data_IF_445201926023
#
_entry.id   IF_445201926023
#
_cell.length_a   1.000
_cell.length_b   1.000
_cell.length_c   1.000
_cell.angle_alpha   90.00
_cell.angle_beta   90.00
_cell.angle_gamma   90.00
#
_symmetry.space_group_name_H-M   'P 1'
#
loop_
_entity.id
_entity.type
_entity.pdbx_description
1 polymer ?
#
# COMPACT_ATOMS: atom_id res chain seq x y z
N UNK A 1 -32.81 -48.51 -38.27
CA UNK A 1 -32.41 -48.65 -37.07
C UNK A 1 -31.23 -48.79 -36.48
N UNK A 2 -29.96 -49.57 -37.05
CA UNK A 2 -28.87 -49.64 -36.54
C UNK A 2 -27.74 -49.01 -36.83
N UNK A 3 -27.94 -48.22 -37.95
CA UNK A 3 -26.60 -47.39 -37.93
C UNK A 3 -26.98 -46.21 -36.72
N UNK A 4 -27.66 -45.51 -36.32
CA UNK A 4 -27.84 -44.40 -35.32
C UNK A 4 -27.39 -45.34 -33.98
N UNK A 5 -27.54 -46.07 -33.66
CA UNK A 5 -27.03 -46.83 -32.69
C UNK A 5 -25.48 -46.83 -31.89
N UNK A 6 -24.79 -47.16 -33.08
CA UNK A 6 -23.54 -47.25 -33.28
C UNK A 6 -23.00 -45.95 -33.01
N UNK A 7 -23.40 -44.46 -33.64
CA UNK A 7 -23.55 -43.45 -33.27
C UNK A 7 -23.49 -42.89 -31.94
N UNK A 8 -24.72 -43.25 -31.46
CA UNK A 8 -24.74 -42.76 -29.96
C UNK A 8 -23.65 -43.28 -29.36
N UNK A 9 -23.47 -44.71 -29.14
CA UNK A 9 -22.34 -45.40 -28.27
C UNK A 9 -21.27 -44.72 -28.64
N UNK A 10 -20.62 -44.75 -29.60
CA UNK A 10 -19.56 -43.86 -30.02
C UNK A 10 -19.32 -42.59 -29.27
N UNK A 11 -20.77 -41.77 -29.39
CA UNK A 11 -20.72 -40.52 -28.98
C UNK A 11 -20.60 -40.74 -27.22
N UNK A 12 -21.32 -41.44 -27.06
CA UNK A 12 -21.27 -41.82 -25.14
C UNK A 12 -19.91 -41.86 -24.89
N UNK A 13 -19.27 -42.85 -25.65
CA UNK A 13 -18.34 -43.43 -25.13
C UNK A 13 -16.61 -42.30 -25.25
N UNK A 14 -16.63 -41.28 -26.47
CA UNK A 14 -16.07 -40.25 -26.37
C UNK A 14 -16.05 -39.25 -25.47
N UNK A 15 -17.27 -39.31 -24.75
CA UNK A 15 -17.55 -37.96 -23.51
C UNK A 15 -17.03 -39.07 -22.30
N UNK A 16 -17.07 -40.55 -22.01
CA UNK A 16 -16.73 -41.35 -20.92
C UNK A 16 -15.00 -41.81 -20.63
N UNK A 17 -14.36 -41.43 -21.87
CA UNK A 17 -12.83 -41.43 -21.78
C UNK A 17 -12.15 -40.32 -22.12
N UNK A 18 -12.78 -39.13 -22.19
CA UNK A 18 -12.14 -37.47 -21.54
C UNK A 18 -12.13 -37.45 -20.27
N UNK A 19 -12.81 -37.61 -19.49
CA UNK A 19 -13.57 -37.51 -18.24
C UNK A 19 -12.41 -38.22 -17.13
N UNK A 20 -12.06 -39.95 -17.58
CA UNK A 20 -11.57 -40.98 -16.75
C UNK A 20 -10.01 -40.72 -16.93
N UNK A 21 -9.34 -40.16 -17.18
CA UNK A 21 -8.28 -39.25 -17.33
C UNK A 21 -7.68 -38.39 -16.24
N UNK A 22 -9.07 -37.66 -16.50
CA UNK A 22 -8.41 -36.51 -14.91
C UNK A 22 -9.06 -36.86 -13.91
N UNK A 23 -9.85 -37.68 -14.01
CA UNK A 23 -10.26 -38.40 -12.02
C UNK A 23 -9.15 -39.50 -12.05
N UNK A 24 -8.00 -40.38 -12.56
CA UNK A 24 -7.02 -40.62 -12.51
C UNK A 24 -6.14 -39.74 -11.90
N UNK A 25 -5.64 -37.96 -12.33
CA UNK A 25 -4.87 -37.07 -12.22
C UNK A 25 -5.15 -36.88 -10.63
N UNK A 26 -6.80 -36.72 -10.33
CA UNK A 26 -6.79 -35.95 -9.14
C UNK A 26 -6.61 -37.33 -8.09
N UNK A 27 -6.94 -38.54 -8.35
CA UNK A 27 -6.25 -39.18 -7.17
C UNK A 27 -4.65 -39.76 -7.02
N UNK A 28 -4.27 -39.22 -8.26
CA UNK A 28 -2.63 -39.03 -8.11
C UNK A 28 -2.01 -38.20 -7.23
N UNK A 29 -2.96 -36.91 -7.30
CA UNK A 29 -2.89 -36.22 -6.56
C UNK A 29 -3.56 -36.12 -4.99
N UNK A 30 -4.27 -36.75 -4.78
CA UNK A 30 -4.42 -36.69 -3.27
C UNK A 30 -3.29 -38.32 -2.93
N UNK A 31 -2.88 -39.26 -3.73
CA UNK A 31 -1.49 -39.72 -3.20
C UNK A 31 -0.17 -38.85 -3.15
N UNK A 32 -0.30 -37.94 -3.14
CA UNK A 32 1.07 -36.91 -3.43
C UNK A 32 1.66 -37.65 -4.74
N UNK A 33 1.40 -38.11 -5.13
CA UNK A 33 1.90 -38.43 -6.70
C UNK A 33 2.15 -37.75 -7.44
N UNK A 34 2.47 -36.31 -7.75
CA UNK A 34 2.54 -35.35 -8.28
C UNK A 34 3.03 -34.97 -9.81
N UNK A 35 4.41 -36.27 -10.26
CA UNK A 35 4.95 -36.53 -11.14
C UNK A 35 3.98 -36.95 -12.31
N UNK A 36 3.03 -38.19 -11.89
CA UNK A 36 2.26 -38.68 -12.60
C UNK A 36 1.02 -37.82 -12.84
N UNK A 37 0.72 -36.99 -12.12
CA UNK A 37 -0.51 -36.30 -12.05
C UNK A 37 0.04 -35.16 -12.98
N UNK A 38 1.03 -34.33 -12.94
CA UNK A 38 1.42 -33.78 -14.08
C UNK A 38 1.56 -33.98 -15.31
N UNK A 39 2.04 -35.16 -15.57
CA UNK A 39 1.97 -35.66 -16.83
C UNK A 39 0.28 -35.80 -17.58
N UNK A 40 -0.54 -36.16 -16.91
CA UNK A 40 -1.73 -36.85 -17.05
C UNK A 40 -2.19 -35.29 -17.39
N UNK A 41 -2.34 -34.36 -16.86
CA UNK A 41 -2.72 -32.94 -16.73
C UNK A 41 -2.38 -32.34 -18.62
N UNK A 42 -0.60 -32.60 -18.46
CA UNK A 42 0.10 -32.14 -19.44
C UNK A 42 -0.59 -32.65 -20.88
N UNK A 43 -1.05 -33.82 -20.99
CA UNK A 43 -0.80 -35.05 -21.96
C UNK A 43 -2.49 -34.29 -22.56
N UNK A 44 -3.60 -33.92 -21.46
CA UNK A 44 -5.00 -33.71 -21.32
C UNK A 44 -4.71 -32.27 -22.51
N UNK A 45 -4.00 -30.82 -21.75
CA UNK A 45 -4.34 -30.06 -22.06
C UNK A 45 -3.39 -29.66 -23.22
N UNK A 46 -2.84 -30.68 -24.06
CA UNK A 46 -1.73 -30.97 -25.11
C UNK A 46 -3.21 -31.37 -26.47
N UNK A 47 -4.34 -31.52 -25.68
CA UNK A 47 -5.28 -32.14 -26.95
C UNK A 47 -6.75 -30.71 -26.63
N UNK A 48 -6.32 -30.23 -26.06
CA UNK A 48 -7.43 -29.01 -25.11
C UNK A 48 -7.18 -27.88 -24.68
N UNK A 49 -5.92 -26.82 -24.96
CA UNK A 49 -5.13 -26.09 -24.48
C UNK A 49 -5.83 -24.90 -24.02
N UNK A 50 -7.18 -24.79 -24.47
CA UNK A 50 -8.36 -24.15 -23.66
C UNK A 50 -9.11 -24.41 -22.42
N UNK A 51 -9.12 -25.42 -21.85
CA UNK A 51 -9.05 -25.84 -20.72
C UNK A 51 -8.68 -25.81 -19.60
N UNK A 52 -9.00 -24.21 -18.79
CA UNK A 52 -8.37 -23.25 -18.23
C UNK A 52 -8.70 -24.17 -16.75
N UNK A 53 -9.26 -24.64 -16.36
CA UNK A 53 -9.71 -25.11 -15.10
C UNK A 53 -8.94 -26.34 -14.96
N UNK A 54 -7.98 -27.07 -16.28
CA UNK A 54 -7.11 -28.08 -16.02
C UNK A 54 -5.80 -27.72 -16.17
N UNK A 55 -5.83 -26.56 -16.58
CA UNK A 55 -4.65 -25.37 -16.17
C UNK A 55 -4.24 -25.21 -14.81
N UNK A 56 -5.42 -24.85 -14.26
CA UNK A 56 -5.34 -24.38 -12.49
C UNK A 56 -4.93 -25.72 -12.07
N UNK A 57 -5.69 -27.23 -12.33
CA UNK A 57 -5.32 -28.08 -11.64
C UNK A 57 -3.50 -28.62 -11.77
N UNK A 58 -3.48 -28.21 -12.83
CA UNK A 58 -1.72 -28.08 -13.45
C UNK A 58 -1.05 -27.52 -12.63
N UNK A 59 -1.03 -25.96 -12.65
CA UNK A 59 -0.42 -24.79 -11.58
C UNK A 59 -0.75 -25.24 -10.60
N UNK A 60 -1.71 -26.60 -9.84
CA UNK A 60 -1.49 -26.23 -8.14
C UNK A 60 -0.73 -27.83 -8.03
N UNK A 61 -0.87 -28.71 -9.48
CA UNK A 61 0.16 -29.59 -9.23
C UNK A 61 1.68 -29.49 -9.35
N UNK A 62 2.31 -28.75 -9.96
CA UNK A 62 3.28 -27.92 -9.48
C UNK A 62 3.70 -27.21 -8.45
N UNK A 63 3.10 -26.91 -8.02
CA UNK A 63 2.80 -25.79 -6.44
C UNK A 63 3.54 -27.06 -5.41
N UNK A 64 2.64 -28.14 -5.25
CA UNK A 64 2.69 -29.16 -4.24
C UNK A 64 3.62 -30.23 -3.99
N UNK A 65 4.32 -30.14 -5.89
CA UNK A 65 5.72 -30.51 -6.03
C UNK A 65 6.95 -29.43 -5.69
N UNK A 66 6.36 -28.28 -5.37
CA UNK A 66 7.39 -27.07 -4.90
C UNK A 66 8.08 -26.74 -6.79
N UNK A 67 7.68 -26.97 -7.94
CA UNK A 67 7.85 -26.35 -9.01
C UNK A 67 7.28 -24.65 -8.85
N UNK A 68 8.17 -23.71 -8.27
CA UNK A 68 7.41 -22.78 -8.18
C UNK A 68 7.15 -21.89 -9.42
N UNK A 69 7.78 -21.99 -10.09
CA UNK A 69 8.03 -20.95 -11.00
C UNK A 69 6.58 -21.26 -12.45
N UNK A 70 6.81 -23.04 -12.32
CA UNK A 70 5.99 -23.49 -13.43
C UNK A 70 4.78 -23.50 -12.96
N UNK A 71 4.58 -23.61 -11.71
CA UNK A 71 3.13 -23.47 -10.89
C UNK A 71 2.44 -21.56 -11.08
N UNK A 72 3.19 -20.55 -11.29
CA UNK A 72 2.94 -19.20 -10.96
C UNK A 72 2.70 -19.24 -12.87
N UNK A 73 3.38 -19.79 -13.90
CA UNK A 73 3.26 -19.35 -14.80
C UNK A 73 2.03 -19.87 -15.61
N UNK A 74 1.45 -20.98 -14.92
CA UNK A 74 -0.07 -21.79 -15.41
C UNK A 74 -0.92 -20.96 -14.59
N UNK A 75 -0.85 -20.43 -14.13
CA UNK A 75 -1.71 -20.03 -12.56
C UNK A 75 -1.96 -18.66 -13.77
N UNK A 76 -0.71 -17.95 -13.79
CA UNK A 76 -0.83 -16.70 -15.02
C UNK A 76 -1.76 -17.18 -16.28
N UNK A 77 -1.64 -18.13 -16.67
CA UNK A 77 -2.13 -18.24 -17.73
C UNK A 77 -3.77 -18.96 -17.90
N UNK A 78 -4.23 -19.30 -16.75
CA UNK A 78 -5.36 -19.46 -16.74
C UNK A 78 -6.47 -17.88 -16.14
N UNK A 79 -5.54 -17.40 -14.97
CA UNK A 79 -6.07 -15.80 -14.80
C UNK A 79 -6.53 -15.00 -16.52
N UNK A 80 -5.04 -14.92 -17.05
CA UNK A 80 -5.57 -14.21 -18.53
C UNK A 80 -6.83 -14.92 -19.22
N UNK A 81 -7.04 -16.36 -19.22
CA UNK A 81 -8.35 -17.01 -19.81
C UNK A 81 -9.72 -16.66 -19.09
N UNK A 82 -9.52 -16.43 -17.62
CA UNK A 82 -10.60 -16.40 -17.00
C UNK A 82 -9.94 -15.14 -15.68
N UNK A 83 -10.42 -14.42 -16.14
CA UNK A 83 -9.88 -12.75 -14.58
C UNK A 83 -10.58 -13.19 -13.36
N UNK A 84 -10.14 -13.56 -12.31
CA UNK A 84 -10.29 -13.53 -11.08
C UNK A 84 -10.76 -14.95 -10.52
N UNK A 85 -10.75 -16.38 -11.64
CA UNK A 85 -11.00 -17.38 -11.51
C UNK A 85 -10.57 -17.74 -9.57
N UNK A 86 -11.21 -18.18 -8.49
CA UNK A 86 -11.22 -17.76 -7.47
C UNK A 86 -9.61 -18.85 -6.86
N UNK A 87 -10.22 -20.19 -7.64
CA UNK A 87 -9.15 -21.58 -7.19
C UNK A 87 -7.34 -20.92 -8.06
N UNK A 88 -7.18 -20.47 -9.00
CA UNK A 88 -5.67 -19.62 -9.63
C UNK A 88 -5.78 -18.51 -8.54
N UNK A 89 -6.36 -17.54 -8.35
CA UNK A 89 -5.71 -16.48 -7.15
C UNK A 89 -5.73 -16.70 -6.25
N UNK A 90 -6.27 -17.72 -5.56
CA UNK A 90 -5.86 -18.45 -3.93
C UNK A 90 -4.46 -18.75 -4.00
N UNK A 91 -4.53 -19.84 -5.10
CA UNK A 91 -2.53 -20.52 -5.43
C UNK A 91 -1.84 -19.85 -6.10
N UNK A 92 -2.05 -19.16 -6.79
CA UNK A 92 -1.30 -17.99 -6.95
C UNK A 92 -0.37 -17.18 -6.26
N UNK A 93 -1.56 -16.63 -5.51
CA UNK A 93 -0.72 -15.62 -3.98
C UNK A 93 -0.19 -16.32 -3.41
N UNK A 94 -0.53 -18.07 -3.04
CA UNK A 94 0.30 -19.37 -2.01
C UNK A 94 1.54 -19.25 -2.99
N UNK A 95 1.67 -19.24 -4.22
CA UNK A 95 2.45 -19.86 -5.36
C UNK A 95 3.96 -18.52 -4.64
N UNK A 96 3.47 -17.27 -4.90
CA UNK A 96 3.77 -16.18 -4.62
C UNK A 96 4.77 -16.41 -2.95
N UNK A 97 3.75 -16.31 -2.00
CA UNK A 97 4.13 -16.42 -1.35
C UNK A 97 5.25 -17.12 -0.42
N UNK A 98 5.56 -18.20 -1.10
CA UNK A 98 6.42 -19.41 -1.33
C UNK A 98 7.56 -18.78 -1.77
N UNK A 99 7.32 -18.28 -2.97
CA UNK A 99 8.43 -17.84 -3.81
C UNK A 99 8.94 -16.13 -2.93
N UNK A 100 8.52 -15.84 -1.62
CA UNK A 100 8.76 -15.07 -0.82
C UNK A 100 8.17 -13.65 -1.16
N UNK A 101 7.65 -13.45 -2.33
CA UNK A 101 7.19 -12.33 -3.33
C UNK A 101 5.79 -11.71 -2.49
N UNK A 102 5.92 -11.48 -1.52
CA UNK A 102 5.10 -10.76 -0.55
C UNK A 102 4.01 -9.70 -1.35
N UNK A 103 4.22 -8.66 -2.08
CA UNK A 103 3.84 -7.75 -2.59
C UNK A 103 2.53 -8.67 -3.36
N UNK A 104 3.26 -9.19 -4.64
CA UNK A 104 2.53 -10.27 -5.47
C UNK A 104 1.57 -10.89 -4.53
N UNK A 105 1.92 -11.65 -3.88
CA UNK A 105 0.86 -12.24 -2.97
C UNK A 105 -0.76 -11.67 -2.82
N UNK A 106 0.17 -10.40 -2.11
CA UNK A 106 -1.00 -9.90 -1.90
C UNK A 106 -1.84 -9.08 -2.99
N UNK A 107 -1.51 -8.54 -3.66
CA UNK A 107 -1.82 -8.11 -5.06
C UNK A 107 -3.34 -9.35 -5.93
N UNK A 108 -2.83 -10.16 -5.71
CA UNK A 108 -3.15 -11.46 -6.55
C UNK A 108 -4.32 -11.73 -5.71
N UNK A 109 -4.18 -11.68 -4.39
CA UNK A 109 -5.37 -12.34 -3.38
C UNK A 109 -6.33 -10.50 -3.42
N UNK A 110 -6.51 -9.95 -3.93
CA UNK A 110 -7.00 -8.35 -3.67
C UNK A 110 -8.25 -8.72 -4.79
N UNK A 111 -8.07 -9.92 -5.90
CA UNK A 111 -8.17 -10.27 -7.36
C UNK A 111 -9.36 -11.44 -6.76
N UNK A 112 -9.34 -11.98 -5.21
CA UNK A 112 -10.33 -12.86 -4.99
C UNK A 112 -12.06 -12.52 -4.89
N UNK A 113 -12.99 -13.09 -5.57
CA UNK A 113 -14.62 -12.97 -5.19
C UNK A 113 -15.01 -14.00 -5.63
N UNK A 114 -15.68 -15.06 -4.26
CA UNK A 114 -16.27 -15.57 -4.54
C UNK A 114 -17.65 -15.81 -3.37
N UNK A 115 -18.69 -15.43 -3.55
CA UNK A 115 -19.60 -15.24 -2.74
C UNK A 115 -20.21 -16.56 -2.02
N UNK A 116 -19.89 -18.07 -2.54
CA UNK A 116 -20.20 -19.36 -2.14
C UNK A 116 -19.34 -19.94 -1.35
N UNK A 117 -18.06 -18.93 -1.40
CA UNK A 117 -16.90 -19.27 -0.08
C UNK A 117 -16.43 -18.37 0.91
N UNK A 118 -17.23 -17.62 1.97
CA UNK A 118 -16.81 -16.22 2.48
C UNK A 118 -16.02 -16.80 3.34
N UNK A 119 -15.19 -17.97 3.55
CA UNK A 119 -14.75 -18.49 4.70
C UNK A 119 -13.20 -18.07 4.28
N UNK A 120 -12.93 -18.65 3.13
CA UNK A 120 -11.89 -18.29 2.05
C UNK A 120 -11.02 -16.87 1.71
N UNK A 121 -12.04 -16.12 1.82
CA UNK A 121 -11.82 -14.51 1.56
C UNK A 121 -11.71 -14.09 3.22
N UNK A 122 -11.81 -14.14 3.51
CA UNK A 122 -11.60 -13.87 5.11
C UNK A 122 -10.46 -14.61 5.58
N UNK A 123 -9.99 -15.78 5.21
CA UNK A 123 -8.51 -16.54 5.38
C UNK A 123 -7.63 -15.41 4.76
N UNK A 124 -8.22 -15.15 3.18
CA UNK A 124 -7.03 -14.40 2.41
C UNK A 124 -6.87 -13.28 2.92
N UNK A 125 -7.79 -12.66 3.54
CA UNK A 125 -7.64 -11.21 4.13
C UNK A 125 -7.02 -11.77 5.67
N UNK A 126 -7.00 -12.60 6.38
CA UNK A 126 -5.97 -12.80 7.35
C UNK A 126 -4.35 -13.00 7.12
N UNK A 127 -4.11 -14.04 5.71
CA UNK A 127 -3.01 -14.05 5.21
C UNK A 127 -2.27 -13.17 4.54
N UNK A 128 -2.90 -12.28 4.07
CA UNK A 128 -2.68 -10.80 3.41
C UNK A 128 -2.15 -9.67 4.58
N UNK A 129 -3.17 -9.79 5.96
CA UNK A 129 -2.53 -9.23 6.96
C UNK A 129 -1.14 -9.96 7.78
N UNK A 130 -1.09 -11.20 7.53
CA UNK A 130 0.08 -12.07 8.37
C UNK A 130 1.61 -11.28 7.34
N UNK A 131 1.04 -11.70 6.00
CA UNK A 131 2.24 -11.78 5.15
C UNK A 131 2.65 -9.94 5.07
N UNK A 132 2.11 -8.91 5.30
CA UNK A 132 2.33 -7.79 5.42
C UNK A 132 3.02 -7.05 6.29
N UNK A 133 2.25 -8.13 7.98
CA UNK A 133 3.22 -8.10 8.97
C UNK A 133 4.61 -8.37 8.81
N UNK A 134 4.90 -9.82 7.88
CA UNK A 134 5.96 -10.61 7.99
C UNK A 134 7.48 -9.88 6.70
N UNK A 135 6.75 -9.37 5.84
CA UNK A 135 7.10 -8.20 5.09
C UNK A 135 7.45 -7.46 5.13
N UNK A 136 7.16 -6.65 6.26
CA UNK A 136 7.76 -5.19 7.21
C UNK A 136 8.28 -5.76 8.02
N UNK A 137 8.53 -6.62 9.03
CA UNK A 137 9.58 -6.99 9.79
C UNK A 137 10.72 -7.49 9.48
N UNK A 138 10.71 -8.13 7.86
CA UNK A 138 12.06 -8.30 7.14
C UNK A 138 12.28 -7.15 6.51
N UNK A 139 11.76 -6.19 6.08
CA UNK A 139 12.48 -5.08 5.58
C UNK A 139 13.10 -4.34 6.84
N UNK A 140 12.60 -4.03 7.90
CA UNK A 140 13.22 -3.64 9.61
C UNK A 140 14.15 -4.15 9.22
N UNK A 141 14.64 -5.75 9.78
CA UNK A 141 15.47 -6.50 10.03
C UNK A 141 16.78 -5.74 8.42
N UNK A 142 16.66 -6.00 7.08
CA UNK A 142 17.38 -5.69 6.33
C UNK A 142 18.03 -4.10 6.48
N UNK A 143 16.67 -3.30 6.61
CA UNK A 143 17.41 -1.82 6.98
C UNK A 143 18.48 -1.55 7.70
N UNK A 144 17.94 -2.12 9.12
CA UNK A 144 18.99 -2.18 10.33
C UNK A 144 20.04 -3.41 10.27
N UNK A 145 20.24 -4.17 9.02
CA UNK A 145 21.78 -4.99 9.29
C UNK A 145 22.49 -4.19 7.78
N UNK A 146 21.28 -2.99 6.50
CA UNK A 146 22.45 -2.28 5.50
C UNK A 146 22.42 -0.79 6.09
N UNK A 147 22.29 -0.27 7.73
CA UNK A 147 22.35 0.88 8.10
C UNK A 147 23.46 1.48 7.69
N UNK A 148 24.61 0.61 7.96
CA UNK A 148 25.65 1.69 7.34
C UNK A 148 25.98 1.70 5.69
N UNK A 149 25.66 1.25 5.01
CA UNK A 149 25.69 1.44 3.60
C UNK A 149 24.26 1.89 3.24
N UNK A 150 23.29 2.46 3.75
CA UNK A 150 22.13 3.27 3.71
C UNK A 150 22.41 4.27 4.23
N UNK A 151 23.63 5.17 4.85
CA UNK A 151 24.32 6.29 5.39
C UNK A 151 24.88 7.29 4.02
N UNK A 152 24.72 6.53 2.80
CA UNK A 152 25.68 7.16 1.71
C UNK A 152 24.28 7.16 0.75
N UNK A 153 23.08 6.57 0.93
CA UNK A 153 21.54 6.92 0.23
C UNK A 153 21.09 7.88 0.45
N UNK A 154 20.77 9.28 -0.39
CA UNK A 154 20.05 9.69 -0.29
C UNK A 154 18.53 9.67 -0.30
N UNK A 155 17.79 9.41 0.74
CA UNK A 155 16.13 9.28 0.80
C UNK A 155 15.43 9.92 0.11
N UNK A 156 14.58 9.30 -0.61
CA UNK A 156 13.53 10.13 -1.66
C UNK A 156 12.92 11.58 -0.67
N UNK A 157 12.89 12.25 -1.43
CA UNK A 157 12.46 13.95 -1.18
C UNK A 157 11.09 13.84 -0.84
N UNK A 158 10.23 12.90 -1.73
CA UNK A 158 9.02 13.28 -1.51
C UNK A 158 8.13 12.21 -0.60
N UNK A 159 9.35 10.96 0.34
CA UNK A 159 8.86 10.31 0.85
C UNK A 159 8.70 10.94 2.40
N UNK A 160 7.39 10.76 2.94
CA UNK A 160 7.25 11.00 4.02
C UNK A 160 6.91 10.43 5.40
N UNK A 161 7.17 10.06 6.46
CA UNK A 161 7.20 9.43 7.53
C UNK A 161 6.46 9.98 8.78
N UNK A 162 5.24 9.84 9.25
CA UNK A 162 4.52 10.48 10.26
C UNK A 162 4.64 9.17 11.72
N UNK A 163 5.59 9.95 12.62
CA UNK A 163 5.50 9.31 14.06
C UNK A 163 4.57 9.34 14.58
N UNK A 164 4.20 8.59 16.19
CA UNK A 164 3.32 8.99 17.12
C UNK A 164 4.12 9.58 17.59
N UNK A 165 2.84 10.78 18.05
CA UNK A 165 2.76 11.86 18.92
C UNK A 165 2.99 11.87 20.18
N UNK A 166 3.96 12.25 20.90
CA UNK A 166 4.45 12.35 22.02
C UNK A 166 3.14 13.37 22.59
N UNK A 167 2.59 12.19 23.95
CA UNK A 167 1.72 12.91 24.71
C UNK A 167 2.59 13.48 26.14
N UNK A 168 2.59 14.88 25.92
CA UNK A 168 3.58 15.24 27.46
C UNK A 168 2.41 15.90 28.19
N UNK A 169 1.17 15.74 28.12
CA UNK A 169 0.11 15.84 29.56
C UNK A 169 0.33 15.07 30.65
N UNK A 170 0.52 15.23 31.88
CA UNK A 170 1.03 14.54 32.97
C UNK A 170 0.25 13.03 33.38
N UNK A 171 -1.36 13.29 33.32
CA UNK A 171 -2.13 12.44 33.34
C UNK A 171 -2.21 11.24 31.89
N UNK A 172 -1.86 11.38 30.91
CA UNK A 172 -1.31 10.21 29.73
C UNK A 172 -2.46 9.67 29.04
N UNK A 173 -3.49 11.22 28.99
CA UNK A 173 -5.10 10.89 28.59
C UNK A 173 -5.14 10.86 27.48
N UNK A 174 -4.13 11.12 26.16
CA UNK A 174 -4.06 11.38 24.52
C UNK A 174 -3.30 10.06 24.43
N UNK A 175 -2.72 9.62 25.20
CA UNK A 175 -2.04 8.62 24.41
C UNK A 175 -2.70 7.49 23.18
N UNK A 176 -4.04 7.31 23.48
CA UNK A 176 -5.20 6.47 22.65
C UNK A 176 -4.99 7.48 21.65
N UNK A 177 -5.63 8.67 21.44
CA UNK A 177 -5.30 9.50 20.33
C UNK A 177 -4.04 9.62 19.78
N UNK A 178 -2.89 9.74 20.18
CA UNK A 178 -1.47 9.80 19.48
C UNK A 178 -1.38 8.64 18.02
N UNK A 179 -1.95 7.35 18.44
CA UNK A 179 -1.87 6.52 17.23
C UNK A 179 -3.11 7.08 16.48
N UNK A 180 -4.44 7.43 16.79
CA UNK A 180 -5.45 7.41 16.39
C UNK A 180 -4.93 9.22 15.31
N UNK A 181 -4.15 10.29 16.04
CA UNK A 181 -3.91 11.59 15.13
C UNK A 181 -2.70 10.89 14.06
N UNK A 182 -1.96 10.11 14.19
CA UNK A 182 -0.83 9.82 13.26
C UNK A 182 -1.45 8.97 12.36
N UNK A 183 -2.54 7.88 12.40
CA UNK A 183 -3.04 7.56 11.30
C UNK A 183 -4.26 8.27 10.51
N UNK A 184 -4.94 9.30 11.39
CA UNK A 184 -5.10 10.53 10.23
C UNK A 184 -5.24 10.93 9.46
N UNK A 185 -3.05 11.68 10.17
CA UNK A 185 -2.78 12.87 9.26
C UNK A 185 -1.89 11.60 8.01
N UNK A 186 -1.66 10.48 8.60
CA UNK A 186 -1.02 9.12 7.33
C UNK A 186 -2.43 8.97 6.04
N UNK A 187 -3.43 8.63 6.49
CA UNK A 187 -4.27 8.72 5.50
C UNK A 187 -4.84 9.91 4.86
N UNK A 188 -4.81 11.44 5.64
CA UNK A 188 -4.76 12.80 4.42
C UNK A 188 -3.63 12.76 3.64
N UNK A 189 -2.22 12.26 4.27
CA UNK A 189 -1.12 12.50 3.35
C UNK A 189 -0.79 11.72 2.43
N UNK A 190 -1.80 10.38 2.19
CA UNK A 190 -1.57 9.27 1.33
C UNK A 190 -2.57 9.67 -0.09
N UNK A 191 -3.55 11.23 0.28
CA UNK A 191 -4.38 11.57 -0.70
C UNK A 191 -3.57 12.58 -1.95
N UNK A 192 -2.06 13.14 -1.28
CA UNK A 192 -1.41 13.77 -2.45
C UNK A 192 -0.65 13.21 -3.35
N UNK A 193 -0.92 13.21 -4.41
CA UNK A 193 -0.14 12.23 -5.37
C UNK A 193 1.11 12.68 -5.16
N UNK A 194 1.72 13.67 -5.09
CA UNK A 194 3.23 13.89 -4.93
C UNK A 194 3.86 12.93 -4.01
N UNK A 195 3.12 12.96 -3.24
CA UNK A 195 3.75 12.20 -1.53
C UNK A 195 3.84 10.53 -2.09
N UNK A 196 4.86 9.89 -1.64
CA UNK A 196 4.86 8.54 -0.73
C UNK A 196 4.82 8.46 0.65
N UNK A 197 3.36 8.38 1.53
CA UNK A 197 3.81 8.05 2.82
C UNK A 197 4.20 6.30 2.94
N UNK A 198 4.64 6.54 3.71
CA UNK A 198 5.47 5.67 4.64
C UNK A 198 4.54 4.75 5.16
N UNK A 199 4.29 3.31 5.40
CA UNK A 199 2.96 2.69 5.47
C UNK A 199 3.21 2.37 7.31
N UNK A 200 2.45 2.54 8.00
CA UNK A 200 2.64 2.47 9.45
C UNK A 200 3.06 1.34 10.37
N UNK A 201 2.75 0.49 9.27
CA UNK A 201 3.30 -1.22 9.60
C UNK A 201 4.68 -1.36 9.74
N UNK A 202 5.46 -0.91 8.47
CA UNK A 202 6.99 -0.81 8.25
C UNK A 202 7.43 0.03 9.48
N UNK A 203 6.83 1.72 9.86
CA UNK A 203 7.20 2.21 10.58
C UNK A 203 7.34 1.32 12.26
N UNK A 204 6.25 0.84 12.52
CA UNK A 204 6.12 0.16 13.61
C UNK A 204 7.02 -1.06 13.94
N UNK A 205 7.65 -1.77 12.28
CA UNK A 205 8.27 -3.22 12.51
C UNK A 205 9.97 -2.61 12.76
N UNK A 206 10.18 -1.57 11.89
CA UNK A 206 11.42 -0.89 12.32
C UNK A 206 11.77 -0.36 14.10
N UNK A 207 10.70 0.05 14.48
CA UNK A 207 10.76 0.70 15.87
C UNK A 207 10.63 -0.46 16.86
N UNK A 208 10.18 -1.41 16.67
CA UNK A 208 9.92 -2.76 17.25
C UNK A 208 11.70 -3.43 17.26
N UNK A 209 12.31 -3.38 15.63
CA UNK A 209 13.30 -3.97 15.92
C UNK A 209 15.00 -3.32 16.04
N UNK A 210 14.38 -1.82 16.31
CA UNK A 210 15.37 -0.81 16.47
C UNK A 210 15.04 -1.27 18.34
N UNK A 211 14.23 -1.93 18.76
CA UNK A 211 13.97 -2.12 20.62
C UNK A 211 14.21 -0.60 21.39
N UNK A 212 13.74 0.43 20.35
CA UNK A 212 12.86 2.09 21.10
C UNK A 212 11.68 1.22 21.95
N UNK A 213 11.88 1.79 23.26
CA UNK A 213 11.61 0.52 24.28
C UNK A 213 9.71 1.07 24.42
N UNK A 214 8.83 0.61 25.05
CA UNK A 214 7.32 0.09 25.02
C UNK A 214 6.27 1.22 24.33
N UNK A 215 6.98 2.49 24.22
CA UNK A 215 6.91 3.77 24.17
C UNK A 215 6.57 3.76 21.96
N UNK A 216 7.90 3.09 21.80
CA UNK A 216 7.53 3.91 20.01
C UNK A 216 7.79 4.80 19.93
N UNK A 217 7.87 5.68 20.76
CA UNK A 217 7.73 7.37 20.13
C UNK A 217 9.28 7.29 20.00
N UNK A 218 9.41 8.15 18.79
CA UNK A 218 10.77 8.72 18.06
C UNK A 218 10.87 10.06 18.72
N UNK A 219 12.31 10.50 19.32
CA UNK A 219 12.51 12.45 19.22
C UNK A 219 13.11 12.07 18.34
N UNK A 220 13.82 13.80 18.39
CA UNK A 220 14.29 14.43 17.45
C UNK A 220 15.90 13.99 17.22
N UNK A 221 16.44 13.59 18.36
CA UNK A 221 17.58 12.86 17.69
C UNK A 221 17.63 11.38 17.08
N UNK A 222 16.85 10.61 17.85
CA UNK A 222 16.00 9.38 16.71
C UNK A 222 15.44 9.43 15.06
N UNK A 223 15.39 10.41 15.32
CA UNK A 223 13.62 10.96 13.81
C UNK A 223 15.10 10.81 12.51
N UNK A 224 16.18 11.64 12.52
CA UNK A 224 17.24 11.30 11.23
C UNK A 224 17.40 10.22 11.20
N UNK A 225 17.77 9.28 12.33
CA UNK A 225 18.02 7.57 11.97
C UNK A 225 16.85 6.87 11.48
N UNK A 226 15.81 7.13 11.98
CA UNK A 226 14.61 6.09 12.07
C UNK A 226 14.05 6.23 10.18
N UNK A 227 14.21 8.09 10.09
CA UNK A 227 14.19 8.34 8.38
C UNK A 227 14.90 7.87 7.98
N UNK A 228 16.05 7.79 7.22
CA UNK A 228 17.08 6.79 6.44
C UNK A 228 16.73 5.72 6.33
N UNK A 229 16.59 5.09 7.64
CA UNK A 229 15.74 3.43 7.40
C UNK A 229 14.98 3.20 6.99
N UNK A 230 13.71 3.85 6.87
CA UNK A 230 12.41 3.67 6.42
C UNK A 230 13.24 4.57 4.70
N UNK A 231 13.86 5.19 4.70
CA UNK A 231 14.00 5.73 2.90
C UNK A 231 13.18 6.70 3.23
N UNK A 232 12.28 7.42 4.30
CA UNK A 232 12.18 8.68 4.18
C UNK A 232 12.61 9.92 3.90
N UNK A 233 12.60 11.27 3.74
CA UNK A 233 14.16 12.10 3.58
C UNK A 233 12.86 13.10 4.62
N UNK A 234 11.72 13.16 4.68
CA UNK A 234 10.78 13.92 5.36
C UNK A 234 10.22 13.10 6.40
N UNK A 235 10.54 12.99 8.11
CA UNK A 235 10.08 12.85 9.41
C UNK A 235 9.05 14.32 9.93
N UNK A 236 7.96 13.68 10.26
CA UNK A 236 7.06 14.41 10.84
C UNK A 236 6.79 13.68 12.62
N UNK A 237 7.40 14.30 13.35
CA UNK A 237 7.74 14.17 14.75
C UNK A 237 6.65 15.66 15.46
N UNK A 238 6.05 15.11 16.25
CA UNK A 238 5.35 15.82 17.01
C UNK A 238 4.40 15.71 18.43
N UNK A 239 4.36 16.62 19.10
CA UNK A 239 4.19 16.27 20.71
C UNK A 239 2.51 17.35 21.04
N UNK A 240 1.49 16.62 21.93
CA UNK A 240 0.28 16.97 22.42
C UNK A 240 0.07 16.90 23.57
N UNK A 241 -0.45 18.35 24.19
CA UNK A 241 -0.53 18.60 25.35
C UNK A 241 -2.37 19.02 25.72
N UNK A 242 -2.94 19.15 26.69
CA UNK A 242 -4.47 18.86 27.11
C UNK A 242 -4.51 20.10 27.44
N UNK A 243 -4.16 20.95 27.63
CA UNK A 243 -5.02 22.55 28.73
C UNK A 243 -5.48 23.27 27.37
N UNK A 244 -5.51 22.72 26.40
CA UNK A 244 -6.29 22.96 24.82
C UNK A 244 -5.65 22.27 23.76
N UNK A 245 -5.73 21.40 23.03
CA UNK A 245 -5.28 20.00 22.37
C UNK A 245 -4.25 20.99 21.17
N UNK A 246 -3.13 20.81 22.05
CA UNK A 246 -2.11 21.80 21.38
C UNK A 246 -1.04 20.90 20.21
N UNK A 247 -0.83 21.25 19.20
CA UNK A 247 0.12 20.23 19.00
C UNK A 247 1.46 20.58 17.95
N UNK A 248 2.62 20.17 18.42
CA UNK A 248 3.70 20.79 17.83
C UNK A 248 3.86 19.98 16.87
N UNK A 249 3.99 20.32 16.03
CA UNK A 249 4.66 19.07 14.63
C UNK A 249 6.02 19.68 13.94
N UNK A 250 7.24 18.87 13.86
CA UNK A 250 8.49 18.98 13.63
C UNK A 250 8.82 18.56 12.19
N UNK A 251 9.25 19.33 11.27
CA UNK A 251 9.64 18.21 9.97
C UNK A 251 10.88 17.91 9.89
N UNK A 252 11.53 17.30 10.07
CA UNK A 252 12.75 16.82 10.27
C UNK A 252 13.16 16.25 8.91
N UNK A 253 14.53 16.84 8.36
CA UNK A 253 15.39 15.63 7.06
C UNK A 253 15.83 14.68 7.85
N UNK A 254 15.61 13.68 7.27
CA UNK A 254 16.56 12.57 7.40
C UNK A 254 18.17 12.44 6.90
N UNK A 255 18.38 13.18 5.96
CA UNK A 255 19.06 13.30 5.08
C UNK A 255 20.73 14.05 5.86
N UNK A 256 20.01 15.17 6.67
CA UNK A 256 20.93 16.45 7.16
C UNK A 256 20.80 16.44 8.55
N UNK A 257 19.60 15.98 9.49
CA UNK A 257 19.08 16.31 10.49
C UNK A 257 18.09 17.39 10.64
N UNK A 258 18.27 18.27 10.02
CA UNK A 258 17.73 19.70 10.17
C UNK A 258 16.46 19.69 10.29
N UNK A 259 15.61 20.56 11.05
CA UNK A 259 13.95 20.61 11.09
C UNK A 259 14.00 21.68 9.90
N UNK A 260 13.31 21.20 8.55
CA UNK A 260 12.84 21.68 7.90
C UNK A 260 11.70 23.26 8.16
N UNK A 261 11.23 22.68 9.00
CA UNK A 261 9.77 23.59 9.84
C UNK A 261 8.92 23.41 10.75
N UNK A 262 8.68 24.07 11.77
CA UNK A 262 7.93 23.38 12.52
C UNK A 262 6.42 24.39 12.27
N UNK A 263 5.30 23.65 12.76
CA UNK A 263 3.84 24.11 12.90
C UNK A 263 3.66 23.58 14.52
N UNK A 264 2.43 25.05 14.93
CA UNK A 264 2.11 24.76 16.27
C UNK A 264 0.75 25.38 16.35
N UNK A 265 -0.07 24.36 16.43
CA UNK A 265 -1.70 24.41 15.87
C UNK A 265 -2.47 23.95 17.69
N UNK A 266 -3.29 25.14 17.76
CA UNK A 266 -4.28 24.81 18.76
C UNK A 266 -5.69 24.73 18.28
N UNK A 267 -6.19 23.84 19.27
CA UNK A 267 -7.57 23.41 18.56
C UNK A 267 -8.36 23.14 19.98
N UNK A 268 -9.75 23.50 20.13
CA UNK A 268 -10.67 23.71 20.82
C UNK A 268 -11.02 21.81 21.30
N UNK A 269 -10.98 21.36 22.74
CA UNK A 269 -11.12 19.94 22.42
C UNK A 269 -12.48 19.56 21.65
N UNK A 270 -13.17 19.98 21.56
CA UNK A 270 -14.78 19.77 20.55
C UNK A 270 -14.41 19.71 19.39
N UNK A 271 -13.34 20.28 18.94
CA UNK A 271 -13.48 20.47 17.30
C UNK A 271 -11.69 20.07 17.33
N UNK A 272 -11.33 18.86 18.02
CA UNK A 272 -10.33 17.96 17.85
C UNK A 272 -9.94 17.24 16.57
N UNK A 273 -11.21 16.91 15.72
CA UNK A 273 -11.27 16.70 14.63
C UNK A 273 -10.39 17.94 13.29
N UNK A 274 -10.63 18.53 13.52
CA UNK A 274 -9.92 19.97 12.81
C UNK A 274 -8.47 20.05 12.87
N UNK A 275 -7.85 19.02 14.00
CA UNK A 275 -6.39 18.99 13.94
C UNK A 275 -5.61 18.08 12.71
N UNK A 276 -6.29 17.15 12.96
CA UNK A 276 -5.13 16.27 11.84
C UNK A 276 -5.38 17.40 10.11
N UNK A 277 -6.30 17.65 9.94
CA UNK A 277 -6.17 18.34 8.49
C UNK A 277 -5.65 19.61 8.59
N UNK A 278 -5.47 20.44 10.13
CA UNK A 278 -4.30 21.94 10.14
C UNK A 278 -3.07 21.12 9.89
N UNK A 279 -2.43 19.92 10.93
CA UNK A 279 -1.19 19.33 10.66
C UNK A 279 -1.04 19.22 9.15
N UNK A 280 -2.19 18.39 8.48
CA UNK A 280 -2.00 18.10 6.82
C UNK A 280 -1.49 19.49 5.99
N UNK A 281 -2.46 20.57 5.85
CA UNK A 281 -1.88 21.64 5.71
C UNK A 281 -0.48 22.23 5.80
N UNK A 282 -0.39 22.58 7.31
CA UNK A 282 0.73 23.38 7.38
C UNK A 282 2.03 22.37 6.69
N UNK A 283 1.99 20.90 7.15
CA UNK A 283 3.12 20.07 6.66
C UNK A 283 3.60 20.40 4.91
N UNK A 284 1.81 20.34 4.20
CA UNK A 284 2.13 20.31 2.56
C UNK A 284 2.97 21.96 2.41
N UNK A 285 2.41 23.06 3.42
CA UNK A 285 2.85 24.22 3.24
C UNK A 285 4.41 24.00 2.91
N UNK A 286 5.07 23.34 4.19
CA UNK A 286 6.71 23.79 4.56
C UNK A 286 7.04 22.72 3.55
N UNK A 287 6.48 21.61 3.19
CA UNK A 287 7.08 20.98 1.86
C UNK A 287 6.73 21.64 0.38
N UNK A 288 6.58 22.88 0.40
CA UNK A 288 6.10 23.47 -0.93
C UNK A 288 5.44 23.07 -1.75
N UNK A 289 4.37 21.85 -1.62
CA UNK A 289 3.36 21.52 -2.39
C UNK A 289 2.35 22.35 -2.36
N UNK A 290 1.57 22.69 -3.50
CA UNK A 290 0.62 22.87 -3.91
C UNK A 290 -0.68 21.94 -4.07
N UNK A 291 -1.49 21.99 -3.29
CA UNK A 291 -2.53 20.79 -3.49
C UNK A 291 -3.54 21.28 -4.18
N UNK A 292 -4.07 20.51 -5.17
CA UNK A 292 -5.19 20.59 -5.79
C UNK A 292 -6.50 20.78 -5.09
N UNK A 293 -7.27 20.90 -5.68
CA UNK A 293 -8.73 21.01 -5.66
C UNK A 293 -9.51 20.04 -5.07
N UNK A 294 -8.96 18.88 -5.95
CA UNK A 294 -9.65 17.41 -5.98
C UNK A 294 -8.56 16.78 -4.34
N UNK A 295 -7.61 16.94 -4.39
CA UNK A 295 -6.62 16.59 -3.19
C UNK A 295 -7.13 17.67 -1.88
N UNK A 296 -7.68 18.75 -1.49
CA UNK A 296 -7.94 19.46 -0.73
C UNK A 296 -9.36 18.98 0.00
N UNK A 297 -10.47 19.08 -1.44
CA UNK A 297 -11.87 18.31 -1.21
C UNK A 297 -11.50 16.61 -0.69
N UNK A 298 -10.70 16.37 -1.14
CA UNK A 298 -10.78 14.91 -0.50
C UNK A 298 -10.00 14.36 1.00
N UNK A 299 -9.07 16.03 1.70
CA UNK A 299 -8.47 15.85 2.70
C UNK A 299 -10.14 16.59 3.31
N UNK A 300 -10.63 17.18 3.18
CA UNK A 300 -11.53 17.72 3.97
C UNK A 300 -10.84 19.55 4.22
N UNK A 301 -10.29 19.98 3.53
CA UNK A 301 -9.55 20.98 3.67
C UNK A 301 -10.41 22.30 2.69
N UNK A 302 -11.11 23.28 3.61
CA UNK A 302 -11.90 24.18 2.82
C UNK A 302 -11.66 24.71 1.55
N UNK A 303 -11.95 24.53 0.50
CA UNK A 303 -11.31 25.51 -1.13
C UNK A 303 -11.80 27.16 -0.98
N UNK A 304 -10.69 27.90 -0.56
CA UNK A 304 -10.63 29.06 -0.86
C UNK A 304 -11.72 29.55 -1.64
N UNK A 305 -12.94 29.60 -1.66
CA UNK A 305 -13.91 30.39 -2.35
C UNK A 305 -13.60 31.96 -1.94
N UNK A 306 -13.17 32.62 -3.19
CA UNK A 306 -13.04 34.03 -2.76
C UNK A 306 -14.55 33.84 -2.78
N UNK A 307 -15.00 35.56 -1.68
CA UNK A 307 -16.55 35.63 -1.88
C UNK A 307 -16.70 36.38 -3.20
N UNK A 308 -17.85 36.25 -3.98
CA UNK A 308 -18.34 36.94 -5.39
C UNK A 308 -17.70 38.60 -4.91
N UNK A 309 -18.17 38.75 -3.79
CA UNK A 309 -18.23 40.21 -3.87
C UNK A 309 -16.81 40.71 -3.76
N UNK A 310 -15.93 40.24 -3.94
CA UNK A 310 -13.98 40.86 -4.08
C UNK A 310 -14.13 40.43 -6.03
N UNK A 311 -15.02 39.89 -6.70
CA UNK A 311 -14.41 39.49 -8.11
C UNK A 311 -14.96 40.64 -8.90
N UNK A 312 -16.19 41.12 -8.16
CA UNK A 312 -16.72 42.77 -9.02
C UNK A 312 -16.34 44.35 -7.83
N UNK A 313 -15.21 44.12 -8.11
CA UNK A 313 -14.60 44.91 -7.61
C UNK A 313 -13.11 45.04 -8.86
N UNK A 314 -13.52 46.65 -9.07
CA UNK A 314 -12.46 46.67 -10.51
C UNK A 314 -11.18 47.11 -9.90
N UNK A 315 -10.12 46.57 -10.65
CA UNK A 315 -9.00 46.34 -10.97
C UNK A 315 -8.34 47.43 -9.89
N UNK A 316 -8.80 48.92 -10.41
CA UNK A 316 -8.04 50.21 -9.91
C UNK A 316 -7.91 50.37 -8.77
N UNK A 317 -8.52 49.41 -7.62
CA UNK A 317 -8.69 49.27 -6.30
C UNK A 317 -7.37 49.08 -5.43
N UNK A 318 -7.06 48.21 -6.73
CA UNK A 318 -5.61 47.28 -5.64
C UNK A 318 -4.04 48.04 -6.25
N UNK A 319 -4.37 48.65 -6.84
CA UNK A 319 -2.73 49.66 -6.86
C UNK A 319 -2.51 51.30 -6.63
N UNK A 320 -2.51 52.08 -5.26
CA UNK A 320 -1.97 53.02 -4.64
C UNK A 320 -0.37 52.37 -5.17
N UNK A 321 0.23 53.12 -5.47
CA UNK A 321 1.84 53.55 -5.85
C UNK A 321 2.34 52.73 -6.44
N UNK A 322 2.35 52.30 -7.92
CA UNK A 322 3.19 52.42 -8.76
C UNK A 322 3.37 53.52 -9.51
N UNK A 323 3.56 54.62 -9.03
CA UNK A 323 3.67 55.85 -9.68
C UNK A 323 5.33 56.53 -9.45
N UNK A 324 6.26 55.42 -9.00
CA UNK A 324 7.65 55.57 -9.09
C UNK A 324 8.82 55.04 -9.36
N UNK A 325 8.58 54.27 -10.65
CA UNK A 325 10.05 53.87 -11.65
C UNK A 325 10.53 54.95 -11.96
N UNK A 326 11.72 55.41 -12.13
CA UNK A 326 12.31 56.12 -12.81
C UNK A 326 12.30 55.81 -14.39
N UNK A 327 12.09 57.01 -15.52
CA UNK A 327 11.82 56.51 -16.76
C UNK A 327 13.86 55.96 -17.13
N UNK A 328 13.51 54.47 -17.56
CA UNK A 328 14.71 54.06 -19.03
C UNK A 328 14.59 54.45 -19.87
N UNK A 329 15.48 55.52 -20.20
CA UNK A 329 15.38 55.79 -21.81
C UNK A 329 16.16 54.99 -22.92
N UNK A 330 15.54 54.19 -23.76
CA UNK A 330 16.08 53.24 -24.52
C UNK A 330 16.14 54.50 -26.07
N UNK A 331 17.62 55.00 -26.22
CA UNK A 331 17.84 55.39 -27.53
C UNK A 331 17.32 54.58 -28.48
N UNK A 332 16.65 55.17 -29.85
CA UNK A 332 16.23 54.86 -31.01
C UNK A 332 17.61 54.41 -31.97
N UNK A 333 17.30 53.14 -32.37
CA UNK A 333 17.58 52.76 -34.14
C UNK A 333 17.44 51.73 -34.25
#
# INVERSE_FOLDING_TARGET
MKKYLLWGIIFIGVLSLTGCGLIKADIKMSQKKYDEAITIYQDYLAKKPEAAWVRSRLGFAYLKKGQLDKSIEEFKKTLQAEPGEPYAVLYLGMAYLNKEKFDKAIETWQLYRNKEQPLVEEEIRRLSTLVQIAASQRAAKKAMAEEKSLATVQPDANTVAVCYFQDLSPDKSLRAFQKGLAAMVITDLSKIKSLKVVERMRLQALLAEMKLGQTGIVDQNTAPRVGRLLGAENLIVGNLTLSSIHATTSLTSSGTGEIKGTSSITVEQEKFYELPIAIVKDIAGILGIILTPEESKAIGIPLFTMPLSIMERPLTLWMPEIGKLPRIYLPKL
#
